data_IF_594669018323
#
_entry.id   IF_594669018323
#
_cell.length_a   1.000
_cell.length_b   1.000
_cell.length_c   1.000
_cell.angle_alpha   90.00
_cell.angle_beta   90.00
_cell.angle_gamma   90.00
#
_symmetry.space_group_name_H-M   'P 1'
#
loop_
_entity.id
_entity.type
_entity.pdbx_description
1 polymer ?
#
# COMPACT_ATOMS: atom_id res chain seq x y z
N UNK A 1 -4.20 -15.36 8.46
CA UNK A 1 -4.40 -14.64 8.12
C UNK A 1 -3.76 -13.88 7.34
N UNK A 2 -4.01 -15.31 6.20
CA UNK A 2 -2.99 -14.71 4.93
C UNK A 2 -3.74 -13.86 3.64
N UNK A 3 -4.65 -14.24 3.68
CA UNK A 3 -5.54 -12.28 2.97
C UNK A 3 -5.74 -11.51 3.20
N UNK A 4 -5.44 -11.25 4.71
CA UNK A 4 -5.55 -9.64 5.56
C UNK A 4 -3.82 -9.08 5.19
N UNK A 5 -3.23 -9.84 5.53
CA UNK A 5 -1.62 -9.56 5.91
C UNK A 5 -1.63 -9.35 3.94
N UNK A 6 -1.84 -9.84 3.44
CA UNK A 6 -1.68 -9.74 2.02
C UNK A 6 -2.27 -8.45 1.61
N UNK A 7 -3.40 -8.09 1.84
CA UNK A 7 -4.22 -6.52 1.85
C UNK A 7 -3.26 -5.53 1.82
N UNK A 8 -3.19 -5.66 3.68
CA UNK A 8 -2.14 -4.82 4.14
C UNK A 8 -0.76 -4.34 3.23
N UNK A 9 -0.04 -5.44 3.14
CA UNK A 9 1.57 -5.26 2.54
C UNK A 9 0.76 -4.75 0.64
N UNK A 10 -0.19 -4.85 0.26
CA UNK A 10 0.11 -3.99 -1.36
C UNK A 10 -1.07 -3.15 -1.01
N UNK A 11 -1.41 -2.56 0.22
CA UNK A 11 -2.12 -1.66 0.03
C UNK A 11 -3.63 -1.98 -0.56
N UNK A 12 -4.28 -3.11 -0.61
CA UNK A 12 -5.79 -3.15 -0.84
C UNK A 12 -6.70 -2.76 0.25
N UNK A 13 -7.66 -2.06 -0.22
CA UNK A 13 -9.00 -2.07 0.73
C UNK A 13 -9.95 -2.82 0.52
N UNK A 14 -10.89 -1.95 1.08
CA UNK A 14 -12.22 -3.15 0.71
C UNK A 14 -13.02 -1.62 0.87
N UNK A 15 -14.42 -1.59 -0.21
CA UNK A 15 -15.52 -0.61 0.08
C UNK A 15 -16.27 -1.04 0.76
N UNK A 16 -17.05 0.00 1.36
CA UNK A 16 -18.49 -0.50 2.27
C UNK A 16 -19.56 -1.31 2.24
N UNK A 17 -19.08 -1.48 0.21
CA UNK A 17 -20.27 -2.29 -0.24
C UNK A 17 -19.18 -3.84 -0.36
N UNK A 18 -18.05 -4.21 0.41
CA UNK A 18 -17.26 -5.06 0.65
C UNK A 18 -16.87 -5.43 -0.84
N UNK A 19 -16.41 -4.60 -1.72
CA UNK A 19 -15.52 -4.52 -2.67
C UNK A 19 -14.08 -4.64 -2.76
N UNK A 20 -13.33 -5.55 -3.05
CA UNK A 20 -12.00 -5.68 -2.71
C UNK A 20 -11.53 -4.34 -4.01
N UNK A 21 -10.46 -3.28 -3.57
CA UNK A 21 -10.15 -2.27 -4.03
C UNK A 21 -9.04 -1.98 -4.45
N UNK A 22 -7.90 -1.76 -5.26
CA UNK A 22 -6.41 -0.94 -4.96
C UNK A 22 -7.03 0.47 -5.68
N UNK A 23 -6.80 1.36 -4.55
CA UNK A 23 -7.28 2.99 -5.07
C UNK A 23 -9.03 3.14 -5.49
N UNK A 24 -9.07 3.01 -7.04
CA UNK A 24 -10.56 3.57 -7.83
C UNK A 24 -10.79 1.84 -8.41
N UNK A 25 -10.09 0.75 -8.62
CA UNK A 25 -9.96 -0.24 -9.12
C UNK A 25 -10.45 -1.69 -8.62
N UNK A 26 -11.37 -1.93 -9.33
CA UNK A 26 -11.84 -3.52 -8.38
C UNK A 26 -11.43 -4.40 -8.97
N UNK A 27 -10.90 -5.11 -7.63
CA UNK A 27 -10.22 -6.52 -7.78
C UNK A 27 -11.28 -7.45 -7.41
N UNK A 28 -11.32 -8.68 -8.49
CA UNK A 28 -12.43 -9.51 -8.13
C UNK A 28 -11.39 -10.88 -6.88
N UNK A 29 -12.56 -10.94 -6.30
CA UNK A 29 -11.94 -12.31 -5.07
C UNK A 29 -11.20 -13.37 -5.52
N UNK A 30 -11.06 -13.83 -6.79
CA UNK A 30 -10.45 -14.83 -7.22
C UNK A 30 -8.87 -14.40 -7.43
N UNK A 31 -8.39 -13.02 -7.35
CA UNK A 31 -7.39 -12.66 -7.77
C UNK A 31 -6.81 -12.92 -6.29
N UNK A 32 -7.19 -12.55 -5.50
CA UNK A 32 -6.60 -12.09 -4.20
C UNK A 32 -6.24 -14.02 -3.60
N UNK A 33 -7.62 -14.83 -4.03
CA UNK A 33 -7.22 -16.31 -3.63
C UNK A 33 -6.11 -17.02 -4.56
N UNK A 34 -5.90 -16.72 -5.75
CA UNK A 34 -4.74 -17.22 -5.94
C UNK A 34 -3.61 -16.79 -5.84
N UNK A 35 -3.27 -15.59 -5.56
CA UNK A 35 -2.14 -15.30 -4.80
C UNK A 35 -1.78 -15.70 -3.34
N UNK A 36 -2.55 -15.81 -2.73
CA UNK A 36 -2.78 -15.95 -1.16
C UNK A 36 -3.40 -17.52 -0.84
N UNK A 37 -3.23 -18.20 -2.37
CA UNK A 37 -2.97 -19.67 -1.93
C UNK A 37 -4.14 -20.17 -1.16
N UNK A 38 -5.64 -19.96 -1.43
CA UNK A 38 -6.72 -20.10 -0.76
C UNK A 38 -7.80 -20.33 -1.39
N UNK A 39 -9.48 -20.53 -1.62
CA UNK A 39 -10.28 -20.69 -1.82
C UNK A 39 -11.31 -19.14 -1.84
N UNK A 40 -11.41 -18.81 -3.10
CA UNK A 40 -12.18 -17.58 -3.18
C UNK A 40 -12.86 -17.14 -2.11
N UNK A 41 -13.83 -18.67 -1.31
CA UNK A 41 -14.47 -18.42 -0.54
C UNK A 41 -14.27 -17.93 0.97
N UNK A 42 -12.68 -18.18 1.08
CA UNK A 42 -11.99 -17.52 2.54
C UNK A 42 -11.73 -16.54 1.91
N UNK A 43 -11.55 -16.07 0.72
CA UNK A 43 -11.28 -14.04 0.67
C UNK A 43 -13.11 -13.69 1.35
N UNK A 44 -14.02 -14.16 0.50
CA UNK A 44 -15.02 -13.30 1.07
C UNK A 44 -15.40 -13.60 2.45
N UNK A 45 -14.92 -14.34 3.44
CA UNK A 45 -15.36 -14.12 4.63
C UNK A 45 -14.68 -13.46 5.25
N UNK A 46 -13.43 -13.38 4.86
CA UNK A 46 -12.60 -12.22 5.12
C UNK A 46 -12.72 -10.81 5.36
N UNK A 47 -13.26 -10.63 4.19
CA UNK A 47 -14.12 -9.39 3.97
C UNK A 47 -15.05 -9.20 4.58
N UNK A 48 -15.98 -10.27 4.83
CA UNK A 48 -17.13 -10.23 5.92
C UNK A 48 -16.31 -9.87 7.34
N UNK A 49 -15.88 -10.26 7.71
CA UNK A 49 -15.07 -10.22 8.82
C UNK A 49 -14.68 -9.00 9.26
N UNK A 50 -13.59 -8.48 8.02
CA UNK A 50 -13.50 -6.90 8.07
C UNK A 50 -14.45 -6.50 8.34
N UNK A 51 -15.68 -5.93 7.47
CA UNK A 51 -16.33 -5.54 7.74
C UNK A 51 -17.82 -5.09 9.12
N UNK A 52 -17.78 -6.41 9.58
CA UNK A 52 -18.19 -6.75 10.62
C UNK A 52 -17.84 -6.25 12.11
N UNK A 53 -16.65 -5.94 11.67
CA UNK A 53 -15.62 -5.79 12.52
C UNK A 53 -15.34 -3.84 12.98
N UNK A 54 -15.42 -3.12 13.27
CA UNK A 54 -15.67 -1.74 13.27
C UNK A 54 -14.15 -1.22 13.43
N UNK A 55 -13.55 -1.71 14.15
CA UNK A 55 -11.47 -1.36 14.07
C UNK A 55 -10.92 -2.04 12.44
N UNK A 56 -11.03 -3.46 12.32
CA UNK A 56 -10.93 -3.60 11.17
C UNK A 56 -11.68 -2.81 9.83
N UNK A 57 -13.03 -2.63 9.89
CA UNK A 57 -13.78 -2.07 8.83
C UNK A 57 -12.77 -0.89 8.78
N UNK A 58 -12.56 0.10 9.69
CA UNK A 58 -12.28 1.57 9.98
C UNK A 58 -10.70 1.74 9.06
N UNK A 59 -9.47 0.70 9.00
CA UNK A 59 -8.77 0.39 8.87
C UNK A 59 -8.89 0.25 7.43
N UNK A 60 -9.38 -1.16 6.48
CA UNK A 60 -9.37 -1.59 5.49
C UNK A 60 -10.34 -0.43 4.48
N UNK A 61 -11.12 0.29 5.50
CA UNK A 61 -11.77 1.22 4.25
C UNK A 61 -11.03 2.35 3.77
N UNK A 62 -10.25 2.51 4.50
CA UNK A 62 -9.47 3.88 4.93
C UNK A 62 -8.16 3.65 4.35
N UNK A 63 -7.41 1.96 3.70
CA UNK A 63 -6.28 1.68 3.54
C UNK A 63 -6.44 1.80 1.98
N UNK A 64 -5.25 1.97 1.70
CA UNK A 64 -4.99 2.75 0.26
C UNK A 64 -3.27 2.29 -0.37
N UNK A 65 -3.12 2.30 -1.61
CA UNK A 65 -1.55 1.89 -2.18
C UNK A 65 -0.84 3.58 -2.14
N UNK A 66 0.35 3.04 -1.00
CA UNK A 66 0.72 4.29 -0.71
C UNK A 66 1.77 5.31 -2.29
N UNK A 67 0.88 4.60 -3.38
CA UNK A 67 1.73 5.51 -4.94
C UNK A 67 2.54 4.22 -5.91
N UNK A 68 3.02 4.91 -6.50
CA UNK A 68 3.56 3.24 -7.22
C UNK A 68 5.06 3.83 -6.82
N UNK A 69 5.71 2.44 -6.32
CA UNK A 69 7.61 2.69 -6.01
C UNK A 69 8.18 3.13 -7.96
N UNK A 70 8.34 4.31 -7.89
CA UNK A 70 8.93 4.46 -9.21
C UNK A 70 10.32 4.57 -9.91
N UNK A 71 11.24 4.12 -8.24
CA UNK A 71 12.73 4.30 -8.67
C UNK A 71 13.21 3.32 -9.29
N UNK A 72 12.52 1.86 -9.75
CA UNK A 72 12.96 0.68 -10.73
C UNK A 72 12.73 1.39 -12.09
N UNK A 73 11.75 2.10 -12.33
CA UNK A 73 11.22 3.01 -13.67
C UNK A 73 11.18 4.30 -13.88
N UNK A 74 12.25 4.94 -12.86
CA UNK A 74 12.03 6.39 -12.93
C UNK A 74 12.78 7.06 -14.58
N UNK A 75 14.23 6.14 -14.65
CA UNK A 75 14.88 6.61 -15.77
C UNK A 75 13.77 6.54 -17.15
N UNK A 76 12.59 5.53 -17.42
CA UNK A 76 12.05 5.45 -18.32
C UNK A 76 10.83 6.90 -18.36
N UNK A 77 10.72 7.46 -16.89
CA UNK A 77 9.59 7.99 -16.99
C UNK A 77 10.61 9.39 -17.09
N UNK A 78 11.79 9.78 -17.24
CA UNK A 78 12.42 10.90 -17.15
C UNK A 78 12.67 11.51 -15.52
N UNK A 79 12.45 10.80 -15.00
CA UNK A 79 12.42 11.00 -13.34
C UNK A 79 13.52 10.72 -12.66
N UNK A 80 14.73 11.53 -11.80
CA UNK A 80 15.33 11.51 -11.04
C UNK A 80 14.90 11.30 -9.81
N UNK A 81 15.22 9.74 -8.94
CA UNK A 81 14.26 9.62 -7.87
C UNK A 81 15.65 9.17 -6.45
N UNK A 82 15.18 10.23 -5.37
CA UNK A 82 15.85 9.83 -4.36
C UNK A 82 15.37 8.90 -3.22
N UNK A 83 15.72 7.70 -2.67
CA UNK A 83 15.12 7.27 -2.04
C UNK A 83 15.83 7.41 -0.31
N UNK A 84 15.13 7.47 0.53
CA UNK A 84 15.45 8.16 1.97
C UNK A 84 15.21 6.88 2.81
N UNK A 85 15.97 6.25 3.17
CA UNK A 85 15.86 4.97 4.21
C UNK A 85 16.46 5.78 5.32
N UNK A 86 15.66 5.77 6.82
CA UNK A 86 15.95 6.19 7.93
C UNK A 86 14.91 5.68 8.94
N UNK A 87 15.21 6.03 10.35
CA UNK A 87 14.11 5.71 11.37
C UNK A 87 13.24 6.75 11.16
N UNK A 88 11.55 6.49 11.08
CA UNK A 88 10.80 7.16 10.86
C UNK A 88 10.48 8.12 12.59
N UNK A 89 11.39 7.56 13.96
CA UNK A 89 11.17 8.66 14.77
C UNK A 89 12.25 9.56 15.06
N UNK A 90 13.31 9.46 14.07
CA UNK A 90 14.35 10.76 14.21
C UNK A 90 14.04 12.04 13.42
N UNK A 91 14.61 12.94 14.64
CA UNK A 91 13.98 14.11 14.34
C UNK A 91 15.18 14.83 12.96
N UNK A 92 15.03 15.35 12.10
CA UNK A 92 16.18 16.46 11.43
C UNK A 92 16.11 15.44 9.91
N UNK A 93 15.95 14.29 9.66
CA UNK A 93 15.88 13.52 8.01
C UNK A 93 15.53 14.53 6.82
N UNK A 94 13.96 15.07 7.01
CA UNK A 94 14.71 15.68 6.16
C UNK A 94 14.87 17.34 5.80
N UNK A 95 15.59 17.73 7.19
CA UNK A 95 16.15 19.11 6.79
C UNK A 95 17.74 18.19 6.41
N UNK A 96 17.96 17.05 6.79
CA UNK A 96 19.80 16.70 6.53
C UNK A 96 19.40 15.95 5.35
N UNK A 97 18.55 15.76 4.62
CA UNK A 97 18.53 15.43 3.21
C UNK A 97 18.42 16.36 2.17
N UNK A 98 17.39 17.26 2.33
CA UNK A 98 17.84 19.12 1.88
C UNK A 98 19.65 19.48 1.76
N UNK A 99 20.09 19.66 2.91
CA UNK A 99 21.06 20.32 2.93
C UNK A 99 22.09 19.36 2.06
N UNK A 100 22.25 18.28 2.48
CA UNK A 100 23.15 16.92 1.60
C UNK A 100 22.98 17.58 -0.24
N UNK A 101 21.50 17.66 -0.82
CA UNK A 101 21.36 17.96 -1.87
C UNK A 101 21.40 19.09 -2.65
N UNK A 102 21.38 20.02 -1.43
CA UNK A 102 22.11 21.52 -2.15
C UNK A 102 23.43 21.77 -1.90
N UNK A 103 24.27 21.22 -0.75
CA UNK A 103 25.79 21.18 -1.12
C UNK A 103 26.50 20.17 -2.26
N UNK A 104 25.78 19.10 -2.83
CA UNK A 104 26.37 18.64 -4.27
C UNK A 104 25.27 19.39 -4.80
N UNK A 105 24.65 20.68 -4.73
CA UNK A 105 24.37 21.98 -6.22
C UNK A 105 23.41 21.00 -7.14
N UNK A 106 22.54 20.28 -6.28
CA UNK A 106 21.61 19.56 -7.24
C UNK A 106 20.25 20.34 -6.87
N UNK A 107 19.04 20.36 -7.83
CA UNK A 107 18.09 21.22 -7.56
C UNK A 107 16.75 21.06 -8.66
#
# INVERSE_FOLDING_TARGET
MKVARLMIENGIGVTESGKIVVGSIEIPDTSIAKVAGVDRRVVRKTVQQILEDDVLRRIFTGLRPAGAFLAPIAKELGFYVVEIRADPTAAGIMAKAAEIIAEENIS
#
